data_IF_052594078479
#
_entry.id   IF_052594078479
#
_cell.length_a   1.000
_cell.length_b   1.000
_cell.length_c   1.000
_cell.angle_alpha   90.00
_cell.angle_beta   90.00
_cell.angle_gamma   90.00
#
_symmetry.space_group_name_H-M   'P 1'
#
loop_
_entity.id
_entity.type
_entity.pdbx_description
1 polymer ?
#
# COMPACT_ATOMS: atom_id res chain seq x y z
N UNK A 1 22.55 -11.34 -21.29
CA UNK A 1 22.01 -12.17 -20.48
C UNK A 1 20.12 -11.93 -20.10
N UNK A 2 19.98 -10.85 -19.92
CA UNK A 2 18.82 -10.25 -19.35
C UNK A 2 17.76 -10.82 -20.62
N UNK A 3 18.02 -10.49 -21.73
CA UNK A 3 16.72 -11.12 -23.13
C UNK A 3 16.72 -12.48 -22.79
N UNK A 4 17.87 -13.20 -22.89
CA UNK A 4 17.80 -14.45 -22.71
C UNK A 4 17.06 -14.98 -21.69
N UNK A 5 17.01 -14.74 -20.76
CA UNK A 5 16.22 -14.92 -19.55
C UNK A 5 14.81 -14.82 -19.58
N UNK A 6 14.12 -13.84 -19.80
CA UNK A 6 13.46 -13.23 -20.81
C UNK A 6 13.00 -14.33 -21.74
N UNK A 7 13.30 -14.76 -22.28
CA UNK A 7 13.19 -15.69 -23.62
C UNK A 7 12.56 -17.39 -22.74
N UNK A 8 13.91 -17.42 -22.27
CA UNK A 8 13.54 -18.95 -21.16
C UNK A 8 11.94 -19.16 -20.34
N UNK A 9 11.48 -17.49 -19.25
CA UNK A 9 10.74 -17.10 -18.75
C UNK A 9 9.58 -17.32 -19.74
N UNK A 10 9.66 -16.84 -20.94
CA UNK A 10 8.48 -17.15 -21.88
C UNK A 10 8.14 -18.53 -22.59
N UNK A 11 9.31 -19.32 -22.35
CA UNK A 11 9.30 -20.56 -22.67
C UNK A 11 8.64 -21.64 -22.00
N UNK A 12 8.83 -20.93 -20.46
CA UNK A 12 8.13 -21.79 -19.36
C UNK A 12 6.46 -21.73 -19.59
N UNK A 13 6.22 -20.25 -19.23
CA UNK A 13 4.47 -19.75 -19.48
C UNK A 13 4.08 -20.56 -20.85
N UNK A 14 4.70 -20.75 -22.00
CA UNK A 14 4.17 -21.10 -23.46
C UNK A 14 3.59 -22.53 -22.76
N UNK A 15 4.19 -23.26 -22.02
CA UNK A 15 3.82 -24.93 -21.42
C UNK A 15 2.76 -24.72 -20.98
N UNK A 16 2.14 -24.11 -20.17
CA UNK A 16 0.80 -23.73 -19.66
C UNK A 16 -0.09 -22.65 -20.03
N UNK A 17 -0.13 -22.43 -21.11
CA UNK A 17 -0.65 -22.06 -22.50
C UNK A 17 -1.94 -20.46 -21.75
N UNK A 18 -0.85 -20.10 -20.81
CA UNK A 18 -1.85 -18.93 -19.83
C UNK A 18 -1.76 -17.51 -20.19
N UNK A 19 -1.24 -17.06 -21.15
CA UNK A 19 -1.04 -15.34 -21.58
C UNK A 19 -0.72 -15.47 -23.26
N UNK A 20 -1.97 -16.01 -24.27
CA UNK A 20 -2.60 -16.16 -25.52
C UNK A 20 -2.39 -14.68 -26.00
N UNK A 21 -1.16 -14.41 -27.12
CA UNK A 21 -0.91 -13.16 -27.63
C UNK A 21 -2.12 -12.62 -28.00
N UNK A 22 -3.03 -12.80 -28.79
CA UNK A 22 -4.68 -12.31 -29.07
C UNK A 22 -5.00 -11.80 -28.11
N UNK A 23 -4.90 -12.31 -26.48
CA UNK A 23 -5.50 -11.30 -25.69
C UNK A 23 -5.17 -10.04 -25.34
N UNK A 24 -3.88 -9.68 -25.74
CA UNK A 24 -2.92 -8.51 -25.75
C UNK A 24 -3.48 -7.31 -26.89
N UNK A 25 -4.65 -7.09 -27.02
CA UNK A 25 -5.22 -5.93 -28.47
C UNK A 25 -4.94 -4.40 -27.68
N UNK A 26 -5.27 -3.75 -28.13
CA UNK A 26 -4.47 -2.18 -28.18
C UNK A 26 -5.23 -1.63 -27.03
N UNK A 27 -6.03 -1.71 -26.60
CA UNK A 27 -6.78 -1.76 -25.42
C UNK A 27 -6.55 -2.48 -24.04
N UNK A 28 -5.66 -3.48 -24.16
CA UNK A 28 -4.82 -4.16 -22.95
C UNK A 28 -4.42 -3.31 -21.95
N UNK A 29 -4.22 -3.48 -20.81
CA UNK A 29 -3.22 -2.99 -19.93
C UNK A 29 -1.77 -2.55 -19.95
N UNK A 30 -1.03 -4.06 -21.13
CA UNK A 30 -0.10 -4.22 -21.45
C UNK A 30 0.16 -3.46 -22.53
N UNK A 31 -0.95 -3.32 -23.51
CA UNK A 31 -0.63 -2.81 -24.86
C UNK A 31 -0.38 -0.63 -24.60
N UNK A 32 -1.42 -0.99 -23.63
CA UNK A 32 -1.91 0.50 -23.07
C UNK A 32 -0.37 1.31 -22.46
N UNK A 33 -0.09 0.32 -21.43
CA UNK A 33 1.10 0.62 -21.03
C UNK A 33 2.32 1.11 -21.95
N UNK A 34 2.59 0.34 -23.01
CA UNK A 34 3.89 0.29 -23.68
C UNK A 34 3.76 1.62 -24.93
N UNK A 35 2.36 1.70 -25.30
CA UNK A 35 2.13 2.95 -26.00
C UNK A 35 2.54 4.02 -24.91
N UNK A 36 2.18 4.13 -23.90
CA UNK A 36 2.59 5.50 -22.68
C UNK A 36 4.25 5.37 -22.24
N UNK A 37 4.75 4.10 -22.65
CA UNK A 37 6.28 4.80 -21.98
C UNK A 37 6.85 3.74 -22.95
N UNK A 38 7.12 3.64 -24.17
CA UNK A 38 7.94 3.22 -24.98
C UNK A 38 9.06 2.16 -24.73
N UNK A 39 9.87 3.12 -23.90
CA UNK A 39 11.45 3.19 -23.35
C UNK A 39 11.58 2.54 -22.83
N UNK A 40 10.49 2.49 -21.65
CA UNK A 40 10.56 1.45 -20.23
C UNK A 40 11.16 0.05 -20.87
N UNK A 41 11.78 -0.42 -19.99
CA UNK A 41 12.65 -1.64 -19.55
C UNK A 41 11.81 -2.77 -19.68
N UNK A 42 10.67 -2.92 -19.28
CA UNK A 42 9.37 -3.97 -19.08
C UNK A 42 8.31 -3.92 -20.35
N UNK A 43 8.48 -2.68 -20.91
CA UNK A 43 7.86 -2.75 -21.98
C UNK A 43 8.17 -3.49 -22.91
N UNK A 44 9.73 -3.29 -23.26
CA UNK A 44 10.70 -4.06 -24.25
C UNK A 44 10.65 -5.81 -23.99
N UNK A 45 10.89 -5.82 -22.88
CA UNK A 45 10.81 -7.56 -22.52
C UNK A 45 9.75 -7.85 -22.45
N UNK A 46 8.37 -7.54 -22.59
CA UNK A 46 7.07 -7.88 -22.54
C UNK A 46 7.21 -8.06 -24.04
N UNK A 47 7.65 -7.52 -24.94
CA UNK A 47 7.37 -7.53 -26.62
C UNK A 47 8.23 -9.62 -26.32
N UNK A 48 9.02 -9.49 -26.28
CA UNK A 48 9.90 -10.70 -26.11
C UNK A 48 9.12 -11.91 -25.55
N UNK A 49 8.26 -11.26 -24.15
CA UNK A 49 7.90 -12.76 -23.48
C UNK A 49 6.07 -13.01 -24.21
N UNK A 50 5.84 -12.11 -24.75
CA UNK A 50 4.16 -12.23 -25.93
C UNK A 50 4.69 -13.01 -26.92
N UNK A 51 5.77 -12.41 -27.57
CA UNK A 51 5.80 -13.10 -28.86
C UNK A 51 6.57 -14.74 -28.69
N UNK A 52 6.12 -15.28 -27.73
CA UNK A 52 6.37 -16.97 -27.69
C UNK A 52 5.14 -17.75 -26.80
N UNK A 53 4.08 -16.46 -26.92
CA UNK A 53 2.80 -17.04 -26.71
C UNK A 53 1.95 -17.12 -28.26
N UNK A 54 2.48 -17.49 -28.94
CA UNK A 54 1.94 -18.32 -30.66
C UNK A 54 1.14 -19.49 -30.57
N UNK A 55 -0.39 -19.83 -29.64
CA UNK A 55 -1.54 -20.72 -29.72
C UNK A 55 -2.65 -20.02 -29.33
N UNK A 56 -3.51 -20.76 -29.84
CA UNK A 56 -4.81 -20.59 -29.40
C UNK A 56 -5.55 -21.16 -28.41
N UNK A 57 -6.06 -20.08 -27.75
CA UNK A 57 -6.69 -19.41 -26.76
C UNK A 57 -7.69 -21.00 -26.20
N UNK A 58 -7.06 -22.07 -25.57
CA UNK A 58 -7.69 -23.29 -25.24
C UNK A 58 -8.59 -23.05 -23.49
N UNK A 59 -8.39 -22.13 -23.06
CA UNK A 59 -8.31 -21.53 -21.48
C UNK A 59 -8.33 -20.22 -21.30
N UNK A 60 -9.02 -19.95 -20.37
CA UNK A 60 -8.66 -18.18 -19.98
C UNK A 60 -7.70 -17.87 -19.87
N UNK A 61 -6.96 -16.60 -20.27
CA UNK A 61 -6.10 -16.11 -19.55
C UNK A 61 -5.72 -16.20 -18.24
N UNK A 62 -4.48 -15.35 -18.03
CA UNK A 62 -4.20 -14.98 -16.43
C UNK A 62 -3.25 -13.61 -16.41
N UNK A 63 -3.04 -12.95 -15.26
CA UNK A 63 -2.42 -11.89 -15.12
C UNK A 63 -0.97 -12.45 -15.31
N UNK A 64 -0.27 -11.39 -16.46
CA UNK A 64 1.42 -11.84 -16.20
C UNK A 64 1.97 -11.12 -15.23
N UNK A 65 3.06 -12.26 -15.06
CA UNK A 65 4.11 -11.17 -13.75
C UNK A 65 4.92 -10.11 -14.08
N UNK A 66 5.24 -9.30 -13.32
CA UNK A 66 6.23 -8.27 -13.53
C UNK A 66 7.74 -8.87 -12.66
N UNK A 67 8.49 -7.96 -13.06
CA UNK A 67 9.77 -7.99 -12.73
C UNK A 67 10.89 -6.40 -12.83
N UNK A 68 11.33 -6.66 -11.44
CA UNK A 68 12.51 -4.82 -11.47
C UNK A 68 13.44 -5.09 -12.37
N UNK A 69 14.05 -3.78 -13.09
CA UNK A 69 14.78 -3.59 -13.62
C UNK A 69 16.26 -4.33 -13.40
N UNK A 70 16.67 -4.64 -12.34
CA UNK A 70 17.67 -5.74 -11.79
C UNK A 70 17.72 -6.73 -11.47
N UNK A 71 16.20 -7.75 -11.53
CA UNK A 71 15.85 -8.77 -11.28
C UNK A 71 16.59 -10.30 -11.41
N UNK A 72 16.78 -9.78 -13.17
CA UNK A 72 17.60 -10.77 -13.54
C UNK A 72 19.31 -10.55 -13.73
N UNK A 73 19.86 -9.84 -13.17
CA UNK A 73 21.43 -9.65 -12.69
C UNK A 73 21.64 -10.59 -11.51
N UNK A 74 22.74 -10.82 -11.87
CA UNK A 74 23.77 -11.36 -10.89
C UNK A 74 23.89 -11.21 -10.07
N UNK A 75 23.78 -10.30 -8.83
CA UNK A 75 23.69 -9.51 -7.74
C UNK A 75 22.99 -10.22 -6.82
N UNK A 76 23.88 -11.19 -5.93
CA UNK A 76 23.29 -11.71 -4.68
C UNK A 76 22.72 -11.48 -4.00
N UNK A 77 21.40 -11.96 -3.09
CA UNK A 77 21.17 -11.38 -1.52
C UNK A 77 20.00 -10.33 -1.92
N UNK A 78 19.47 -10.16 -2.99
CA UNK A 78 18.58 -8.55 -3.34
C UNK A 78 17.40 -8.94 -3.63
N UNK A 79 17.43 -10.47 -4.35
CA UNK A 79 15.92 -11.38 -5.36
C UNK A 79 15.00 -11.04 -4.19
N UNK A 80 13.42 -10.92 -4.18
CA UNK A 80 12.55 -11.04 -3.65
C UNK A 80 11.49 -11.28 -4.22
N UNK A 81 10.82 -12.41 -4.36
CA UNK A 81 10.03 -12.79 -5.26
C UNK A 81 8.31 -12.82 -4.57
N UNK A 82 7.41 -12.30 -4.88
CA UNK A 82 6.01 -11.75 -3.80
C UNK A 82 5.16 -12.78 -5.11
N UNK A 83 4.58 -13.77 -4.21
CA UNK A 83 3.21 -14.47 -5.14
C UNK A 83 2.25 -13.95 -4.13
N UNK A 84 1.22 -13.58 -4.88
CA UNK A 84 -0.37 -13.05 -4.40
C UNK A 84 -0.92 -14.41 -5.34
N UNK A 85 -2.78 -14.15 -4.62
CA UNK A 85 -3.67 -15.29 -4.20
C UNK A 85 -3.76 -15.78 -5.63
N UNK A 86 -4.33 -14.95 -6.37
CA UNK A 86 -5.23 -15.51 -7.60
C UNK A 86 -5.41 -14.39 -8.74
N UNK A 87 -5.35 -14.55 -9.80
CA UNK A 87 -5.29 -13.91 -11.17
C UNK A 87 -7.14 -13.52 -11.10
N UNK A 88 -7.30 -13.14 -10.83
CA UNK A 88 -8.76 -12.18 -11.23
C UNK A 88 -9.17 -11.34 -13.04
N UNK A 89 -8.08 -11.75 -13.30
CA UNK A 89 -8.20 -10.64 -14.67
C UNK A 89 -9.18 -11.41 -15.96
N UNK A 90 -10.17 -10.52 -16.44
CA UNK A 90 -11.30 -10.87 -17.14
C UNK A 90 -10.69 -11.91 -18.44
N UNK A 91 -9.70 -11.80 -18.84
CA UNK A 91 -9.23 -12.65 -20.13
C UNK A 91 -7.87 -12.42 -20.34
N UNK A 92 -6.44 -12.77 -19.73
CA UNK A 92 -5.27 -12.29 -20.12
C UNK A 92 -5.38 -10.61 -20.18
N UNK A 93 -4.18 -9.89 -20.99
CA UNK A 93 -4.04 -8.39 -20.99
C UNK A 93 -3.51 -7.83 -20.26
N UNK A 94 -3.51 -8.55 -18.54
CA UNK A 94 -2.63 -7.47 -17.60
C UNK A 94 -1.52 -8.14 -16.97
N UNK A 95 -0.80 -7.26 -15.63
CA UNK A 95 0.16 -7.92 -15.18
C UNK A 95 -0.49 -7.73 -13.55
N UNK A 96 -0.12 -9.09 -12.89
CA UNK A 96 -0.55 -8.78 -11.19
C UNK A 96 -0.08 -7.69 -10.71
N UNK A 97 -1.30 -7.33 -9.55
CA UNK A 97 -1.34 -5.83 -9.24
C UNK A 97 -0.92 -4.63 -9.80
N UNK A 98 -0.97 -5.08 -11.15
CA UNK A 98 -0.44 -3.59 -12.15
C UNK A 98 0.75 -3.21 -11.43
N UNK A 99 1.70 -3.91 -11.20
CA UNK A 99 2.84 -3.51 -10.78
C UNK A 99 3.56 -2.68 -11.68
N UNK A 100 3.69 -3.13 -12.87
CA UNK A 100 4.41 -2.20 -14.11
C UNK A 100 3.95 -0.43 -13.94
N UNK A 101 3.38 -0.56 -13.10
CA UNK A 101 2.96 1.29 -13.03
C UNK A 101 3.67 1.75 -11.59
N UNK A 102 3.93 0.56 -11.16
CA UNK A 102 5.01 1.28 -9.70
C UNK A 102 6.16 2.12 -9.52
N UNK A 103 6.63 2.06 -10.89
CA UNK A 103 8.18 2.72 -10.70
C UNK A 103 7.81 4.27 -11.74
N UNK A 104 6.96 3.99 -12.49
CA UNK A 104 6.29 5.36 -13.63
C UNK A 104 5.45 5.85 -13.19
N UNK A 105 4.16 5.68 -12.31
CA UNK A 105 3.45 6.17 -11.74
C UNK A 105 3.38 6.70 -10.11
N UNK A 106 3.47 8.11 -10.01
CA UNK A 106 3.62 8.92 -8.78
C UNK A 106 2.14 9.52 -8.33
N UNK A 107 1.31 9.81 -9.07
CA UNK A 107 -0.19 10.75 -8.63
C UNK A 107 -0.94 9.83 -8.69
N UNK A 108 -2.27 10.06 -8.45
CA UNK A 108 -3.62 9.76 -9.07
C UNK A 108 -4.09 10.25 -10.29
N UNK A 109 -4.12 11.44 -10.40
CA UNK A 109 -4.27 12.09 -12.02
C UNK A 109 -3.57 10.81 -12.92
N UNK A 110 -2.17 10.99 -12.92
CA UNK A 110 -1.73 9.53 -13.91
C UNK A 110 -2.44 8.38 -13.83
N UNK A 111 -2.42 7.36 -12.48
CA UNK A 111 -3.05 6.64 -12.36
C UNK A 111 -4.31 6.77 -13.42
N UNK A 112 -5.42 7.61 -13.03
CA UNK A 112 -6.78 8.13 -13.89
C UNK A 112 -6.58 8.15 -15.83
N UNK A 113 -5.30 8.63 -15.87
CA UNK A 113 -4.81 9.09 -17.51
C UNK A 113 -4.47 7.47 -17.85
N UNK A 114 -4.04 6.83 -17.16
CA UNK A 114 -4.06 5.31 -17.35
C UNK A 114 -5.04 4.64 -17.81
N UNK A 115 -6.05 4.64 -16.76
CA UNK A 115 -7.35 4.09 -16.83
C UNK A 115 -8.12 4.99 -18.11
N UNK A 116 -8.39 5.60 -18.00
CA UNK A 116 -8.94 6.47 -19.22
C UNK A 116 -8.29 6.13 -20.73
N UNK A 117 -7.12 5.86 -20.82
CA UNK A 117 -6.77 5.15 -22.05
C UNK A 117 -6.93 3.86 -22.48
N UNK A 118 -7.64 2.96 -21.48
CA UNK A 118 -7.49 2.01 -21.41
C UNK A 118 -9.13 1.72 -22.26
N UNK A 119 -9.83 2.95 -21.79
CA UNK A 119 -11.81 2.68 -22.13
C UNK A 119 -12.40 2.13 -21.33
N UNK A 120 -12.29 1.55 -20.37
CA UNK A 120 -12.70 0.23 -19.67
C UNK A 120 -12.70 1.01 -18.12
N UNK A 121 -13.95 0.42 -17.72
CA UNK A 121 -14.34 0.43 -16.38
C UNK A 121 -13.64 -0.91 -15.36
N UNK A 122 -12.66 -0.35 -14.68
CA UNK A 122 -11.66 -1.39 -14.27
C UNK A 122 -12.18 -1.51 -12.69
N UNK A 123 -11.94 -2.88 -12.56
CA UNK A 123 -12.29 -3.39 -10.92
C UNK A 123 -11.07 -2.84 -9.82
N UNK A 124 -9.82 -2.32 -10.66
CA UNK A 124 -8.92 -2.12 -9.62
C UNK A 124 -8.57 -0.82 -9.71
N UNK A 125 -9.25 -0.10 -8.64
CA UNK A 125 -9.05 0.90 -7.89
C UNK A 125 -7.89 1.23 -7.49
N UNK A 126 -7.86 3.33 -7.63
CA UNK A 126 -6.28 3.95 -7.26
C UNK A 126 -5.97 3.13 -5.66
N UNK A 127 -6.75 2.91 -4.89
CA UNK A 127 -6.77 3.42 -3.66
C UNK A 127 -5.67 1.63 -3.44
N UNK A 128 -6.40 0.47 -3.99
CA UNK A 128 -6.01 -0.37 -3.96
C UNK A 128 -4.63 -0.74 -4.57
N UNK A 129 -4.73 -0.13 -5.46
CA UNK A 129 -3.27 0.17 -6.18
C UNK A 129 -2.26 1.09 -5.26
N UNK A 130 -2.53 2.04 -4.88
CA UNK A 130 -1.32 2.48 -4.08
C UNK A 130 -1.31 1.98 -2.44
N UNK A 131 -2.29 1.48 -2.21
CA UNK A 131 -2.22 0.60 -0.89
C UNK A 131 -1.40 -0.75 -0.64
N UNK A 132 -1.11 -1.40 -2.06
CA UNK A 132 -0.19 -2.15 -2.06
C UNK A 132 1.04 -1.89 -2.60
N UNK A 133 1.37 -0.87 -3.05
CA UNK A 133 2.53 -0.05 -3.68
C UNK A 133 3.37 0.09 -2.13
N UNK A 134 2.51 1.07 -1.21
CA UNK A 134 2.72 1.57 -0.09
C UNK A 134 3.26 0.37 0.87
N UNK A 135 2.76 -0.54 1.15
CA UNK A 135 2.95 -1.74 1.94
C UNK A 135 4.30 -2.58 1.22
N UNK A 136 4.67 -2.54 0.28
CA UNK A 136 5.91 -2.88 -0.37
C UNK A 136 6.70 -2.11 0.11
N UNK A 137 6.53 -0.76 0.09
CA UNK A 137 7.86 0.68 0.05
C UNK A 137 7.73 0.43 1.42
N UNK A 138 6.99 -0.02 2.41
CA UNK A 138 7.21 0.01 3.86
C UNK A 138 7.87 -1.21 4.58
N UNK A 139 7.77 -2.12 3.35
CA UNK A 139 8.40 -3.50 3.82
C UNK A 139 10.14 -3.11 3.39
N UNK A 140 10.83 -2.02 2.56
CA UNK A 140 11.77 -1.81 2.10
C UNK A 140 12.45 -2.86 1.32
N UNK A 141 11.67 -3.08 0.70
CA UNK A 141 11.24 -3.88 -0.69
C UNK A 141 12.15 -3.12 -2.14
N UNK A 142 13.57 -3.24 -2.81
CA UNK A 142 13.82 -2.70 -3.65
C UNK A 142 13.75 -3.32 -5.13
N UNK A 143 12.52 -2.34 -5.13
CA UNK A 143 11.90 -3.07 -6.75
C UNK A 143 12.55 -3.25 -7.72
N UNK A 144 13.64 -2.72 -7.97
CA UNK A 144 14.58 -3.23 -8.89
C UNK A 144 14.69 -4.44 -9.05
N UNK A 145 15.02 -5.22 -7.87
CA UNK A 145 15.72 -6.55 -7.49
C UNK A 145 14.01 -7.67 -7.03
N UNK A 146 12.79 -6.71 -6.93
CA UNK A 146 11.81 -7.72 -6.81
C UNK A 146 10.74 -8.36 -8.40
N UNK A 147 10.17 -9.53 -8.09
CA UNK A 147 9.59 -10.27 -8.96
C UNK A 147 8.49 -10.63 -8.55
N UNK A 148 7.24 -10.76 -8.76
CA UNK A 148 5.43 -10.14 -8.39
C UNK A 148 4.94 -11.05 -9.26
N UNK A 149 4.41 -12.01 -9.11
CA UNK A 149 3.58 -13.15 -9.90
C UNK A 149 1.81 -13.35 -8.93
N UNK A 150 0.88 -14.29 -9.68
CA UNK A 150 -0.07 -14.75 -8.93
C UNK A 150 0.32 -16.28 -8.61
N UNK A 151 -0.42 -16.96 -7.26
CA UNK A 151 -0.21 -18.24 -6.91
C UNK A 151 -1.21 -19.30 -8.13
N UNK A 152 -2.42 -18.77 -8.11
CA UNK A 152 -3.22 -19.42 -9.02
C UNK A 152 -3.74 -18.81 -10.26
N UNK A 153 -3.17 -19.11 -11.65
CA UNK A 153 -2.63 -19.01 -12.82
C UNK A 153 -2.98 -19.35 -13.79
N UNK A 154 -3.23 -21.17 -14.00
CA UNK A 154 -3.45 -21.72 -15.19
C UNK A 154 -4.77 -22.23 -14.70
N UNK A 155 -5.55 -21.94 -15.79
CA UNK A 155 -7.03 -22.51 -15.61
C UNK A 155 -7.51 -23.74 -16.15
N UNK A 156 -8.39 -24.19 -15.45
CA UNK A 156 -8.94 -25.78 -16.83
C UNK A 156 -9.51 -24.91 -17.91
N UNK A 157 -8.53 -26.55 -18.78
CA UNK A 157 -9.52 -25.85 -20.48
C UNK A 157 -10.88 -25.83 -20.12
N UNK A 158 -11.34 -25.23 -21.90
CA UNK A 158 -12.89 -24.80 -21.24
C UNK A 158 -13.34 -23.40 -20.48
N UNK A 159 -12.50 -23.69 -19.18
CA UNK A 159 -13.59 -22.69 -17.93
C UNK A 159 -13.20 -21.17 -18.05
N UNK A 160 -13.86 -20.95 -18.92
CA UNK A 160 -13.90 -19.38 -19.62
C UNK A 160 -15.15 -18.72 -18.73
N UNK A 161 -16.50 -19.24 -17.91
CA UNK A 161 -17.35 -18.75 -17.26
C UNK A 161 -17.23 -19.12 -15.56
N UNK A 162 -16.73 -20.46 -15.53
CA UNK A 162 -16.45 -20.41 -14.13
C UNK A 162 -14.81 -20.27 -13.20
N UNK A 163 -14.00 -19.55 -14.10
CA UNK A 163 -13.12 -19.25 -13.71
C UNK A 163 -12.15 -20.28 -12.60
N UNK A 164 -12.55 -21.57 -12.86
CA UNK A 164 -12.25 -22.40 -12.17
C UNK A 164 -10.40 -22.68 -12.34
N UNK A 165 -9.72 -22.77 -11.62
CA UNK A 165 -8.00 -23.01 -11.62
C UNK A 165 -7.78 -24.32 -11.39
N UNK A 166 -6.55 -24.61 -12.56
CA UNK A 166 -5.90 -26.56 -12.46
C UNK A 166 -5.21 -25.75 -11.39
N UNK A 167 -5.15 -26.08 -10.10
CA UNK A 167 -4.57 -25.70 -9.05
C UNK A 167 -3.16 -26.42 -8.87
N UNK A 168 -3.14 -27.99 -9.57
CA UNK A 168 -2.10 -29.01 -9.72
C UNK A 168 -0.89 -28.05 -10.70
N UNK A 169 -1.70 -27.87 -11.83
CA UNK A 169 -0.73 -27.11 -13.02
C UNK A 169 -0.01 -25.69 -12.83
N UNK A 170 -1.42 -25.06 -11.51
CA UNK A 170 -0.84 -23.58 -10.98
C UNK A 170 0.25 -23.99 -10.11
N UNK A 171 0.50 -24.85 -9.07
CA UNK A 171 1.69 -25.42 -8.50
C UNK A 171 2.92 -25.47 -9.62
N UNK A 172 3.00 -26.49 -10.15
CA UNK A 172 4.00 -26.83 -11.30
C UNK A 172 4.43 -25.83 -11.71
N UNK A 173 3.69 -24.48 -12.62
CA UNK A 173 4.47 -23.76 -13.02
C UNK A 173 5.05 -22.94 -11.70
N UNK A 174 4.35 -22.35 -10.60
CA UNK A 174 4.84 -21.65 -9.71
C UNK A 174 6.81 -22.10 -9.13
N UNK A 175 6.58 -23.62 -9.33
CA UNK A 175 7.74 -24.10 -8.45
C UNK A 175 8.81 -23.60 -9.83
N UNK A 176 8.54 -24.13 -11.04
CA UNK A 176 9.63 -23.84 -12.15
C UNK A 176 9.78 -22.82 -12.32
N UNK A 177 8.62 -21.22 -11.82
CA UNK A 177 9.07 -20.04 -11.88
C UNK A 177 9.96 -19.98 -10.59
N UNK A 178 9.89 -20.25 -9.24
CA UNK A 178 10.65 -20.42 -7.95
C UNK A 178 11.98 -20.60 -8.19
N UNK A 179 12.23 -22.00 -9.21
CA UNK A 179 13.49 -22.42 -9.61
C UNK A 179 14.31 -21.61 -10.49
N UNK A 180 13.50 -21.04 -11.27
CA UNK A 180 14.14 -20.64 -12.88
C UNK A 180 14.64 -18.87 -11.92
N UNK A 181 13.55 -18.29 -11.48
CA UNK A 181 13.85 -16.67 -10.43
C UNK A 181 15.03 -17.06 -9.55
N UNK A 182 14.98 -18.01 -9.14
CA UNK A 182 16.32 -18.14 -8.31
C UNK A 182 16.48 -17.02 -6.85
N UNK A 183 14.94 -16.48 -6.65
CA UNK A 183 14.97 -15.86 -5.43
C UNK A 183 15.73 -15.91 -4.24
N UNK A 184 15.68 -15.14 -3.07
CA UNK A 184 17.27 -14.97 -2.03
C UNK A 184 15.92 -14.98 -1.26
N UNK A 185 14.63 -14.50 -0.89
CA UNK A 185 13.16 -14.65 -0.17
C UNK A 185 11.99 -14.76 -0.96
N UNK A 186 11.26 -15.35 -0.95
CA UNK A 186 9.95 -15.38 -1.28
C UNK A 186 8.41 -14.97 -0.44
N UNK A 187 7.94 -14.01 -0.67
CA UNK A 187 6.50 -13.53 0.15
C UNK A 187 5.55 -14.28 0.02
N UNK A 188 4.49 -14.97 0.39
CA UNK A 188 3.70 -15.79 -0.18
C UNK A 188 2.50 -14.63 0.77
N UNK A 189 1.33 -14.21 -0.10
CA UNK A 189 0.47 -13.10 0.46
C UNK A 189 -0.65 -14.06 0.51
N UNK A 190 -0.89 -14.03 1.64
CA UNK A 190 -2.50 -14.76 2.14
C UNK A 190 -2.40 -16.22 2.59
N UNK A 191 -3.51 -17.02 2.78
CA UNK A 191 -3.79 -18.18 2.34
C UNK A 191 -4.03 -19.07 1.23
N UNK A 192 -4.23 -18.76 0.50
CA UNK A 192 -4.03 -19.69 -1.17
C UNK A 192 -2.53 -19.72 -1.78
N UNK A 193 -1.79 -18.77 -1.47
CA UNK A 193 -0.66 -18.94 -2.05
C UNK A 193 0.16 -19.57 -0.97
N UNK A 194 -0.34 -19.67 0.48
CA UNK A 194 0.61 -20.99 1.04
C UNK A 194 -0.21 -22.53 1.13
N UNK A 195 -1.24 -22.32 0.71
CA UNK A 195 -1.81 -23.77 0.59
C UNK A 195 -1.26 -24.11 -0.78
N UNK A 196 -1.01 -23.56 -1.89
CA UNK A 196 -0.66 -23.99 -3.22
C UNK A 196 1.03 -24.61 -3.25
N UNK A 197 2.07 -23.81 -2.23
CA UNK A 197 3.03 -23.89 -1.93
C UNK A 197 3.18 -25.37 -0.97
N UNK A 198 2.79 -25.26 -0.11
CA UNK A 198 2.11 -26.45 1.36
C UNK A 198 1.42 -26.38 2.12
N UNK A 199 0.62 -27.15 1.68
CA UNK A 199 -1.44 -27.83 1.67
C UNK A 199 -0.68 -27.94 3.15
N UNK A 200 -0.11 -28.61 3.86
CA UNK A 200 0.24 -28.90 5.24
C UNK A 200 0.22 -27.93 5.99
N UNK A 201 0.29 -26.54 5.83
CA UNK A 201 0.49 -25.51 6.73
C UNK A 201 -0.58 -25.02 7.15
N UNK A 202 -1.18 -25.12 8.32
CA UNK A 202 -2.34 -23.86 8.48
C UNK A 202 -1.59 -22.82 8.34
N UNK A 203 -2.69 -21.47 7.37
CA UNK A 203 -2.47 -20.10 7.33
C UNK A 203 -2.35 -19.67 8.48
N UNK A 204 -3.27 -19.59 9.89
CA UNK A 204 -3.10 -18.59 10.88
C UNK A 204 -1.98 -19.19 11.43
N UNK A 205 -1.54 -20.52 11.98
CA UNK A 205 -0.61 -20.90 12.71
C UNK A 205 1.10 -20.32 12.18
N UNK A 206 0.69 -20.36 10.52
CA UNK A 206 2.01 -19.64 9.86
C UNK A 206 2.24 -18.15 10.26
N UNK A 207 1.27 -17.79 9.82
CA UNK A 207 0.96 -16.16 10.16
C UNK A 207 1.56 -15.90 11.64
N UNK A 208 1.27 -16.09 12.58
CA UNK A 208 1.22 -15.78 14.10
C UNK A 208 2.61 -16.05 14.28
N UNK A 209 2.64 -17.59 14.47
CA UNK A 209 4.31 -17.62 14.37
C UNK A 209 5.62 -16.58 13.75
N UNK A 210 5.30 -16.24 12.87
CA UNK A 210 5.81 -15.46 12.11
C UNK A 210 7.61 -16.30 12.03
N UNK A 211 7.54 -17.06 11.62
CA UNK A 211 8.99 -17.82 11.42
C UNK A 211 8.45 -18.14 9.87
N UNK A 212 9.70 -18.41 9.00
CA UNK A 212 10.22 -18.51 7.69
C UNK A 212 10.41 -19.70 7.58
N UNK A 213 10.16 -20.93 6.45
CA UNK A 213 10.22 -22.24 6.16
C UNK A 213 11.00 -22.49 4.95
N UNK A 214 11.21 -23.58 4.75
CA UNK A 214 11.99 -23.84 3.37
C UNK A 214 11.31 -24.18 2.13
N UNK A 215 10.76 -23.76 1.37
CA UNK A 215 10.34 -24.47 -0.50
C UNK A 215 11.38 -24.55 -0.99
N UNK A 216 11.54 -25.95 -1.49
CA UNK A 216 12.99 -25.99 -2.65
C UNK A 216 13.96 -25.26 -2.62
N UNK A 217 13.97 -25.41 -0.85
CA UNK A 217 15.17 -24.65 -0.73
C UNK A 217 15.60 -22.97 -0.63
N UNK A 218 14.07 -22.80 -1.05
CA UNK A 218 14.35 -21.23 -0.60
C UNK A 218 13.45 -20.46 0.53
N UNK A 219 13.86 -19.47 0.85
CA UNK A 219 13.21 -18.64 2.21
C UNK A 219 11.95 -18.85 2.18
N UNK A 220 11.06 -19.22 2.66
CA UNK A 220 9.73 -18.39 2.55
C UNK A 220 8.86 -17.92 3.72
N UNK A 221 7.89 -16.42 3.82
CA UNK A 221 7.75 -16.09 4.77
C UNK A 221 6.12 -15.76 4.18
N UNK A 222 5.16 -15.79 4.96
CA UNK A 222 3.94 -15.98 5.26
C UNK A 222 3.90 -14.37 5.72
N UNK A 223 3.04 -13.23 4.87
CA UNK A 223 2.73 -12.30 5.23
C UNK A 223 0.89 -12.44 4.76
N UNK A 224 -0.07 -11.77 5.57
CA UNK A 224 -1.51 -11.36 5.60
C UNK A 224 -1.56 -10.59 3.60
N UNK A 225 -2.80 -11.24 3.09
CA UNK A 225 -2.78 -10.33 1.89
C UNK A 225 -3.20 -8.90 2.43
N UNK A 226 -2.55 -7.70 1.09
CA UNK A 226 -2.31 -6.59 1.46
C UNK A 226 -3.67 -5.87 1.27
N UNK A 227 -4.38 -6.22 0.44
CA UNK A 227 -5.76 -5.60 0.62
C UNK A 227 -6.88 -6.37 1.48
N UNK A 228 -7.85 -6.17 1.65
CA UNK A 228 -9.04 -6.67 2.46
C UNK A 228 -8.96 -6.67 4.11
N UNK A 229 -9.81 -7.85 4.09
CA UNK A 229 -10.17 -7.86 5.88
C UNK A 229 -9.12 -7.88 6.99
N UNK A 230 -8.19 -7.68 6.92
CA UNK A 230 -6.49 -7.44 7.40
C UNK A 230 -7.56 -6.93 9.16
N UNK A 231 -7.65 -6.02 9.32
CA UNK A 231 -7.94 -5.34 10.23
C UNK A 231 -9.40 -5.52 10.91
N UNK A 232 -10.20 -6.42 10.29
CA UNK A 232 -11.87 -6.88 9.94
C UNK A 232 -11.57 -8.46 10.53
N UNK A 233 -10.35 -9.36 10.49
CA UNK A 233 -10.36 -10.71 10.63
C UNK A 233 -10.37 -10.81 12.11
N UNK A 234 -10.84 -11.93 12.68
CA UNK A 234 -10.89 -12.75 14.13
C UNK A 234 -9.80 -12.50 14.04
N UNK A 235 -9.39 -11.85 15.41
CA UNK A 235 -8.12 -11.63 16.54
C UNK A 235 -7.09 -10.40 15.67
N UNK A 236 -7.56 -10.25 14.93
CA UNK A 236 -6.67 -8.79 13.94
C UNK A 236 -5.93 -8.01 15.41
N UNK A 237 -6.59 -8.10 16.12
CA UNK A 237 -6.30 -6.96 17.25
C UNK A 237 -5.42 -7.58 17.95
N UNK A 238 -5.59 -9.04 18.60
CA UNK A 238 -4.82 -10.00 19.35
C UNK A 238 -3.14 -10.18 18.23
N UNK A 239 -3.52 -10.22 16.81
CA UNK A 239 -2.04 -10.58 16.15
C UNK A 239 -1.12 -9.03 15.73
N UNK A 240 -1.71 -8.25 15.34
CA UNK A 240 -1.19 -6.36 15.57
C UNK A 240 -0.98 -6.47 17.10
N UNK A 241 -1.25 -6.55 18.22
CA UNK A 241 -0.86 -5.65 19.27
C UNK A 241 0.24 -7.12 19.80
N UNK A 242 -0.12 -8.39 19.43
CA UNK A 242 1.19 -9.30 19.75
C UNK A 242 2.39 -9.21 18.63
N UNK A 243 2.57 -8.64 17.65
CA UNK A 243 3.54 -8.21 16.78
C UNK A 243 3.80 -6.60 17.44
N UNK A 244 3.10 -5.83 17.71
CA UNK A 244 3.94 -4.65 19.12
C UNK A 244 4.70 -5.40 19.77
N UNK A 245 4.19 -6.47 20.52
CA UNK A 245 4.85 -6.73 21.72
C UNK A 245 5.95 -7.46 21.55
N UNK A 246 6.45 -7.96 20.56
CA UNK A 246 7.61 -8.44 20.06
C UNK A 246 8.53 -7.57 19.56
N UNK A 247 7.69 -6.22 19.32
CA UNK A 247 9.33 -5.35 18.85
C UNK A 247 9.04 -4.53 20.19
N UNK A 248 8.34 -4.31 21.21
CA UNK A 248 8.68 -3.89 22.35
C UNK A 248 9.92 -5.09 23.02
N UNK A 249 9.95 -6.05 22.97
CA UNK A 249 10.67 -6.68 23.81
C UNK A 249 11.87 -6.69 22.91
N UNK A 250 11.94 -6.75 21.73
CA UNK A 250 13.62 -6.25 21.02
C UNK A 250 13.68 -4.68 21.28
N UNK A 251 12.86 -3.85 21.94
CA UNK A 251 13.42 -2.65 22.46
C UNK A 251 14.45 -2.51 23.40
N UNK A 252 13.31 -3.61 24.28
CA UNK A 252 14.31 -3.72 25.91
C UNK A 252 15.52 -4.83 25.44
N UNK A 253 15.80 -5.88 24.64
CA UNK A 253 16.84 -6.41 24.32
C UNK A 253 18.19 -4.96 23.96
N UNK A 254 17.49 -4.27 23.10
CA UNK A 254 18.75 -3.49 22.49
C UNK A 254 18.78 -1.88 23.19
N UNK A 255 18.31 -1.74 24.71
CA UNK A 255 18.54 -0.46 25.23
C UNK A 255 19.65 -0.77 25.61
N UNK A 256 20.23 0.40 24.62
CA UNK A 256 21.66 0.85 25.52
C UNK A 256 21.54 2.84 26.24
N UNK A 257 21.98 2.54 27.83
CA UNK A 257 22.11 3.70 28.61
C UNK A 257 22.52 4.81 27.84
N UNK A 258 23.51 4.02 27.17
CA UNK A 258 24.27 5.67 26.02
C UNK A 258 23.19 6.55 25.27
N UNK A 259 21.70 5.70 25.11
CA UNK A 259 21.04 6.48 24.65
C UNK A 259 20.43 7.91 24.92
N UNK A 260 19.81 7.02 26.26
CA UNK A 260 19.50 8.06 27.04
C UNK A 260 19.92 9.59 27.28
N UNK A 261 20.94 9.92 26.91
CA UNK A 261 21.39 11.55 26.65
C UNK A 261 20.72 12.24 25.27
N UNK A 262 20.07 10.77 24.68
CA UNK A 262 19.24 11.96 23.31
C UNK A 262 17.65 12.04 23.74
N UNK A 263 17.42 13.45 23.62
CA UNK A 263 15.95 13.50 23.86
C UNK A 263 14.93 12.89 22.85
N UNK A 264 15.44 12.90 21.58
CA UNK A 264 14.74 12.85 20.96
C UNK A 264 14.98 11.53 20.00
N UNK A 265 14.26 10.81 19.29
CA UNK A 265 14.79 9.22 18.44
C UNK A 265 15.18 9.94 17.34
N UNK A 266 15.18 10.69 16.28
CA UNK A 266 15.77 11.70 15.55
C UNK A 266 16.89 12.09 15.59
N UNK A 267 17.40 12.26 16.68
CA UNK A 267 18.48 12.99 17.53
C UNK A 267 19.69 11.56 17.75
N UNK A 268 19.11 10.60 17.87
CA UNK A 268 20.09 9.58 17.87
C UNK A 268 20.82 9.16 17.05
N UNK A 269 22.09 9.06 17.18
CA UNK A 269 22.57 8.20 15.98
C UNK A 269 22.21 7.22 15.37
N UNK A 270 22.42 6.73 14.08
CA UNK A 270 21.84 5.30 13.51
C UNK A 270 22.12 4.13 13.90
N UNK A 271 20.95 3.27 15.01
CA UNK A 271 20.90 2.07 15.50
C UNK A 271 20.12 1.23 15.50
N UNK A 272 20.10 -0.25 15.85
CA UNK A 272 19.20 -1.28 16.20
C UNK A 272 17.80 -0.66 16.98
N UNK A 273 18.57 0.13 18.15
CA UNK A 273 17.44 0.51 18.83
C UNK A 273 16.85 2.22 18.12
N UNK A 274 17.35 2.79 17.79
CA UNK A 274 16.73 4.08 17.04
C UNK A 274 15.58 3.45 15.95
N UNK A 275 15.63 2.29 15.19
CA UNK A 275 14.92 1.76 14.29
C UNK A 275 13.83 1.52 14.30
N UNK A 276 13.64 0.28 16.08
CA UNK A 276 12.76 0.02 16.39
C UNK A 276 12.42 0.66 17.44
N UNK A 277 12.67 2.19 18.01
CA UNK A 277 12.21 3.05 18.41
C UNK A 277 11.34 4.26 17.20
N UNK A 278 11.35 4.09 16.01
CA UNK A 278 11.09 5.09 15.07
C UNK A 278 9.58 3.75 14.76
N UNK A 279 9.93 2.36 14.35
CA UNK A 279 8.52 1.64 13.93
C UNK A 279 7.59 1.78 14.56
N UNK A 280 7.49 1.75 16.75
CA UNK A 280 6.72 1.81 17.13
C UNK A 280 6.11 2.74 17.66
N UNK A 281 6.73 4.29 17.77
CA UNK A 281 6.52 5.37 17.87
C UNK A 281 5.42 6.20 16.68
N UNK A 282 6.65 5.88 15.67
CA UNK A 282 6.35 6.25 14.03
C UNK A 282 5.20 5.71 12.94
N UNK A 283 4.77 4.32 13.22
CA UNK A 283 4.51 3.62 12.51
C UNK A 283 3.24 2.77 12.92
N UNK A 284 3.80 2.09 14.44
CA UNK A 284 2.88 0.83 14.74
C UNK A 284 2.06 1.80 15.84
N UNK A 285 2.14 2.60 16.25
CA UNK A 285 1.51 3.15 17.85
C UNK A 285 1.60 4.68 17.20
N UNK A 286 1.44 5.11 16.50
CA UNK A 286 1.26 6.69 16.01
C UNK A 286 0.23 7.16 16.59
N UNK A 287 -1.16 6.64 16.61
CA UNK A 287 -2.19 7.43 17.76
C UNK A 287 -2.35 6.46 18.70
N UNK A 288 -2.96 7.28 19.56
CA UNK A 288 -3.19 7.30 20.69
C UNK A 288 -4.62 6.63 21.12
N UNK A 289 -5.33 5.48 20.08
CA UNK A 289 -6.02 5.16 19.73
C UNK A 289 -5.31 3.57 19.60
N UNK A 290 -4.56 3.42 18.91
CA UNK A 290 -3.52 2.66 19.03
C UNK A 290 -3.04 2.29 19.83
N UNK A 291 -2.22 3.00 20.91
CA UNK A 291 -1.71 2.60 21.95
C UNK A 291 -2.58 2.44 22.87
N UNK A 292 -4.37 2.88 23.22
CA UNK A 292 -4.79 2.48 24.28
C UNK A 292 -5.49 1.25 23.81
N UNK A 293 -5.51 0.73 22.70
CA UNK A 293 -5.78 -0.57 22.16
C UNK A 293 -4.84 -1.84 22.60
N UNK A 294 -3.36 -1.69 22.60
CA UNK A 294 -2.04 -2.38 23.03
C UNK A 294 -2.30 -1.92 24.41
N UNK A 295 -2.49 -1.23 24.97
CA UNK A 295 -2.52 -1.27 26.36
C UNK A 295 -3.54 -2.60 26.83
N UNK A 296 -4.75 -1.89 26.68
CA UNK A 296 -5.61 -2.88 26.77
C UNK A 296 -5.40 -4.43 26.23
N UNK A 297 -4.80 -4.82 25.18
CA UNK A 297 -4.02 -6.08 24.67
C UNK A 297 -3.38 -6.56 25.74
N UNK A 298 -2.04 -5.95 26.98
CA UNK A 298 -1.32 -6.42 27.60
C UNK A 298 -2.13 -6.39 28.54
N UNK A 299 -3.36 -5.98 29.37
CA UNK A 299 -3.65 -6.10 30.26
C UNK A 299 -4.66 -7.05 30.17
N UNK A 300 -5.33 -7.97 28.85
CA UNK A 300 -5.87 -9.10 28.81
C UNK A 300 -5.03 -9.77 28.71
N UNK A 301 -4.01 -9.80 28.52
CA UNK A 301 -2.50 -10.86 28.00
C UNK A 301 -2.21 -11.40 29.52
N UNK A 302 -1.85 -9.69 30.35
CA UNK A 302 -1.07 -10.35 31.63
C UNK A 302 -1.98 -10.02 32.55
N UNK A 303 -2.74 -9.81 32.88
CA UNK A 303 -3.63 -9.80 34.32
C UNK A 303 -3.72 -8.00 34.58
N UNK A 304 -2.33 -7.42 34.83
CA UNK A 304 -2.17 -6.23 35.10
C UNK A 304 -1.59 -4.99 34.02
N UNK A 305 -1.57 -4.61 34.41
CA UNK A 305 -0.53 -3.40 33.25
C UNK A 305 0.62 -2.97 33.84
N UNK A 306 1.64 -4.07 32.96
CA UNK A 306 3.22 -3.75 33.10
C UNK A 306 3.13 -2.03 32.73
N UNK A 307 3.62 -1.65 33.88
CA UNK A 307 4.55 -0.44 33.48
C UNK A 307 5.77 -0.14 32.08
N UNK A 308 4.78 0.00 31.11
CA UNK A 308 5.76 0.09 29.48
C UNK A 308 6.89 0.86 29.64
N UNK A 309 8.17 0.58 29.94
CA UNK A 309 9.33 1.63 29.88
C UNK A 309 9.39 2.38 29.11
N UNK A 310 8.41 2.51 28.17
CA UNK A 310 7.96 4.02 27.11
C UNK A 310 7.51 4.86 27.67
N UNK A 311 8.39 5.42 28.70
CA UNK A 311 8.09 6.61 29.35
C UNK A 311 7.86 7.28 28.00
N UNK A 312 6.43 7.56 27.81
CA UNK A 312 6.22 8.85 26.84
C UNK A 312 6.39 10.22 27.38
N UNK A 313 7.86 10.33 26.49
CA UNK A 313 8.61 11.41 26.43
C UNK A 313 7.82 12.98 26.78
N UNK A 314 7.99 13.72 27.73
CA UNK A 314 7.26 14.72 27.61
C UNK A 314 7.36 15.60 26.44
N UNK A 315 6.50 16.20 25.78
CA UNK A 315 6.76 16.88 24.53
C UNK A 315 6.91 18.27 25.54
N UNK A 316 8.55 18.45 24.76
CA UNK A 316 8.42 19.76 25.20
C UNK A 316 7.95 21.03 24.71
N UNK A 317 7.81 22.25 25.60
CA UNK A 317 7.06 23.52 24.97
C UNK A 317 8.19 23.80 23.64
N UNK A 318 9.13 23.44 23.09
CA UNK A 318 9.86 23.39 21.99
C UNK A 318 8.88 23.07 20.88
N UNK A 319 8.51 21.67 20.92
CA UNK A 319 7.77 21.03 20.52
C UNK A 319 6.51 21.38 20.23
N UNK A 320 6.00 21.57 21.38
CA UNK A 320 4.65 22.28 20.90
C UNK A 320 4.96 23.46 19.87
N UNK A 321 5.21 24.46 20.24
CA UNK A 321 5.80 25.55 19.36
C UNK A 321 6.01 24.99 17.99
N UNK A 322 7.07 24.05 17.63
CA UNK A 322 6.68 23.77 16.12
C UNK A 322 5.66 22.77 15.61
N UNK A 323 5.17 22.61 16.39
CA UNK A 323 3.80 21.76 16.03
C UNK A 323 2.80 23.02 15.58
N UNK A 324 2.49 23.89 16.44
CA UNK A 324 1.53 24.89 16.42
C UNK A 324 2.15 25.64 15.18
N UNK A 325 3.29 26.24 14.83
CA UNK A 325 3.66 26.11 13.35
C UNK A 325 3.55 26.08 12.50
N UNK A 326 3.82 24.45 12.99
CA UNK A 326 3.61 23.35 11.48
C UNK A 326 1.55 23.45 10.84
N UNK A 327 0.97 23.92 11.51
CA UNK A 327 -0.38 23.70 11.82
C UNK A 327 -1.11 25.21 11.28
N UNK A 328 -0.38 26.45 11.68
CA UNK A 328 -0.23 27.76 11.08
C UNK A 328 0.36 27.97 9.80
N UNK A 329 1.38 27.47 9.40
CA UNK A 329 2.01 27.51 8.07
C UNK A 329 0.61 26.93 6.83
N UNK A 330 0.29 25.48 7.39
CA UNK A 330 -1.04 24.79 6.67
C UNK A 330 -2.00 25.73 6.30
N UNK A 331 -2.87 26.18 7.69
CA UNK A 331 -3.58 26.76 7.54
C UNK A 331 -3.65 28.32 7.04
N UNK A 332 -2.23 28.70 6.18
CA UNK A 332 -2.27 29.34 5.56
C UNK A 332 -2.23 29.35 3.68
N UNK A 333 -1.83 28.02 3.72
CA UNK A 333 -1.51 27.22 2.45
C UNK A 333 -2.95 27.03 2.20
N UNK A 334 -3.85 26.70 2.89
CA UNK A 334 -5.43 26.03 3.01
C UNK A 334 -6.27 27.61 2.62
N UNK A 335 -5.68 28.90 3.08
CA UNK A 335 -6.27 30.15 3.23
C UNK A 335 -6.20 30.46 1.51
N UNK A 336 -4.96 30.41 1.01
CA UNK A 336 -4.54 30.54 0.12
C UNK A 336 -4.78 29.86 -1.45
N UNK A 337 -5.33 28.68 -1.35
CA UNK A 337 -6.41 27.45 -1.68
C UNK A 337 -7.66 28.02 -1.99
N UNK A 338 -8.19 28.57 -1.29
CA UNK A 338 -9.78 28.83 -0.87
C UNK A 338 -9.55 29.98 -1.55
N UNK A 339 -8.77 31.27 -1.35
CA UNK A 339 -8.97 32.01 -2.21
C UNK A 339 -8.88 31.98 -4.05
N UNK A 340 -8.15 30.80 -4.32
CA UNK A 340 -7.80 30.59 -5.70
C UNK A 340 -8.90 30.30 -6.04
N UNK A 341 -9.43 28.82 -5.86
CA UNK A 341 -11.11 28.71 -5.80
C UNK A 341 -12.11 29.34 -5.91
N UNK A 342 -11.85 30.65 -4.82
CA UNK A 342 -13.06 31.31 -5.33
C UNK A 342 -13.46 32.27 -6.21
N UNK A 343 -11.49 32.91 -6.77
CA UNK A 343 -11.47 33.87 -7.76
C UNK A 343 -11.67 32.83 -9.22
N UNK A 344 -11.43 31.06 -8.95
CA UNK A 344 -11.74 30.26 -10.60
C UNK A 344 -13.21 29.76 -10.67
N UNK A 345 -14.13 29.85 -9.81
CA UNK A 345 -15.55 29.55 -10.12
C UNK A 345 -16.09 31.24 -10.25
N UNK A 346 -14.97 31.98 -9.96
CA UNK A 346 -16.42 33.58 -9.93
C UNK A 346 -16.84 33.43 -8.82
N UNK A 347 -16.58 33.08 -7.54
CA UNK A 347 -17.30 33.33 -6.36
C UNK A 347 -17.95 34.58 -6.25
N UNK A 348 -18.85 34.69 -5.73
CA UNK A 348 -19.26 35.94 -5.30
C UNK A 348 -18.92 36.29 -3.61
N UNK A 349 -18.84 35.06 -3.44
CA UNK A 349 -18.47 34.94 -1.65
C UNK A 349 -16.82 35.15 -1.51
N UNK A 350 -16.35 35.20 -0.65
CA UNK A 350 -14.74 35.42 0.22
C UNK A 350 -14.69 34.77 1.12
N UNK A 351 -13.30 34.69 1.49
CA UNK A 351 -12.66 33.69 2.65
C UNK A 351 -13.25 34.00 4.16
N UNK A 352 -13.56 35.40 4.03
CA UNK A 352 -13.91 35.43 5.23
C UNK A 352 -15.45 35.00 6.05
N UNK A 353 -16.20 35.02 4.42
CA UNK A 353 -17.53 34.19 5.20
C UNK A 353 -17.33 32.19 4.79
N UNK A 354 -16.07 32.10 4.44
CA UNK A 354 -16.09 30.62 4.71
C UNK A 354 -15.79 30.20 6.21
N UNK A 355 -14.52 31.42 6.51
CA UNK A 355 -13.61 31.55 7.95
C UNK A 355 -15.32 31.86 8.80
N UNK A 356 -16.34 32.71 8.48
CA UNK A 356 -17.32 33.09 9.88
C UNK A 356 -18.78 31.96 9.50
N UNK A 357 -18.34 30.86 8.80
CA UNK A 357 -19.45 29.72 9.17
C UNK A 357 -18.46 28.75 9.80
N UNK A 358 -17.53 28.54 9.44
CA UNK A 358 -16.66 27.66 9.91
C UNK A 358 -16.30 27.82 11.69
N UNK A 359 -16.64 29.10 11.53
CA UNK A 359 -16.29 29.73 13.15
C UNK A 359 -17.29 29.21 13.70
N UNK A 360 -18.68 29.95 13.54
CA UNK A 360 -20.12 30.09 14.00
C UNK A 360 -20.72 28.16 13.48
N UNK A 361 -20.43 27.42 13.19
CA UNK A 361 -20.77 25.91 13.35
C UNK A 361 -22.34 26.10 14.17
N UNK A 362 -23.18 25.37 13.62
CA UNK A 362 -24.33 24.96 14.78
C UNK A 362 -24.60 23.53 14.06
N UNK A 363 -24.61 23.05 12.94
CA UNK A 363 -24.91 21.98 12.84
C UNK A 363 -24.03 21.32 11.50
N UNK A 364 -24.39 20.26 11.37
CA UNK A 364 -23.99 18.91 9.80
C UNK A 364 -24.05 19.76 8.71
N UNK A 365 -25.05 20.86 7.95
CA UNK A 365 -25.25 21.99 7.47
C UNK A 365 -24.60 22.64 6.65
N UNK A 366 -23.73 23.16 7.34
CA UNK A 366 -23.07 23.98 7.39
C UNK A 366 -21.88 24.13 6.41
N UNK A 367 -21.07 22.70 6.76
CA UNK A 367 -20.38 22.25 5.78
C UNK A 367 -20.77 22.18 4.08
N UNK A 368 -22.05 21.88 4.19
CA UNK A 368 -23.10 22.03 2.66
C UNK A 368 -22.83 23.38 2.15
N UNK A 369 -23.33 24.09 3.31
CA UNK A 369 -23.54 26.07 2.80
C UNK A 369 -22.32 26.75 1.79
N UNK A 370 -21.15 25.98 2.79
CA UNK A 370 -19.30 26.65 2.02
C UNK A 370 -19.48 25.57 0.78
N UNK A 371 -19.81 24.62 0.64
CA UNK A 371 -19.61 23.38 -0.93
C UNK A 371 -20.62 24.08 -2.07
N UNK A 372 -21.51 24.78 -1.55
CA UNK A 372 -22.94 25.55 -2.44
C UNK A 372 -22.38 27.23 -3.01
N UNK A 373 -21.18 27.53 -2.20
CA UNK A 373 -20.50 28.70 -2.61
C UNK A 373 -19.37 28.58 -3.79
N UNK A 374 -19.06 27.35 -4.00
CA UNK A 374 -18.52 27.07 -5.34
C UNK A 374 -19.32 26.57 -6.45
N UNK A 375 -20.47 26.10 -6.30
CA UNK A 375 -21.35 25.49 -7.18
C UNK A 375 -21.99 26.66 -8.04
N UNK A 376 -21.63 26.61 -8.77
CA UNK A 376 -22.34 27.86 -10.24
C UNK A 376 -23.02 27.20 -11.43
N UNK A 377 -23.18 25.57 -11.32
CA UNK A 377 -23.88 25.09 -12.54
C UNK A 377 -22.81 25.13 -13.45
N UNK A 378 -21.67 25.92 -13.47
CA UNK A 378 -20.41 25.51 -14.30
C UNK A 378 -19.91 24.25 -14.66
N UNK A 379 -19.93 23.44 -14.93
CA UNK A 379 -19.39 21.94 -15.51
C UNK A 379 -18.50 21.41 -14.68
N UNK A 380 -18.40 20.71 -13.74
CA UNK A 380 -17.57 19.50 -13.06
C UNK A 380 -15.85 20.17 -12.90
N UNK A 381 -15.58 21.26 -12.87
CA UNK A 381 -14.34 21.83 -11.88
C UNK A 381 -14.41 20.20 -10.86
N UNK A 382 -13.67 19.63 -11.02
CA UNK A 382 -13.18 18.40 -9.96
C UNK A 382 -13.29 18.72 -8.16
N UNK A 383 -14.74 18.15 -8.40
CA UNK A 383 -15.56 18.63 -7.23
C UNK A 383 -14.84 17.71 -6.26
N UNK A 384 -13.93 17.22 -6.05
CA UNK A 384 -13.18 16.26 -5.54
C UNK A 384 -11.70 16.95 -4.64
N UNK A 385 -11.57 18.28 -5.83
CA UNK A 385 -10.26 19.12 -5.14
C UNK A 385 -11.05 20.29 -3.96
N UNK A 386 -12.44 21.00 -4.48
CA UNK A 386 -13.01 21.86 -3.66
C UNK A 386 -13.58 20.96 -2.19
N UNK A 387 -13.77 19.87 -2.65
CA UNK A 387 -13.90 19.17 -1.20
C UNK A 387 -12.92 18.62 -0.26
N UNK A 388 -11.94 18.17 -0.85
CA UNK A 388 -10.45 17.91 -0.26
C UNK A 388 -9.98 19.68 0.77
N UNK A 389 -9.81 20.86 0.21
CA UNK A 389 -9.62 21.96 0.21
C UNK A 389 -10.37 22.13 1.21
N UNK A 390 -11.88 21.97 1.06
CA UNK A 390 -13.06 22.82 2.38
C UNK A 390 -12.97 21.76 3.90
N UNK A 391 -12.46 20.18 3.72
CA UNK A 391 -11.87 19.02 4.50
C UNK A 391 -10.90 19.57 5.62
N UNK A 392 -10.15 20.02 4.69
CA UNK A 392 -8.73 20.59 5.15
C UNK A 392 -9.22 22.20 6.35
N UNK A 393 -9.74 22.73 5.57
CA UNK A 393 -10.12 24.16 6.09
C UNK A 393 -10.86 23.74 7.33
N UNK A 394 -11.94 22.85 7.49
CA UNK A 394 -12.29 22.43 8.46
C UNK A 394 -12.00 22.64 9.98
N UNK A 395 -10.95 21.14 9.50
CA UNK A 395 -9.97 20.56 10.34
C UNK A 395 -8.53 21.70 10.97
N UNK A 396 -8.51 22.54 10.05
CA UNK A 396 -7.63 24.04 10.40
C UNK A 396 -7.74 24.71 10.67
N UNK A 397 -9.10 25.57 10.52
CA UNK A 397 -9.50 27.02 11.09
C UNK A 397 -10.14 26.61 12.35
N UNK A 398 -10.36 27.79 13.27
CA UNK A 398 -10.93 27.87 14.62
C UNK A 398 -12.72 27.71 14.45
N UNK A 399 -12.72 26.81 15.15
CA UNK A 399 -14.30 26.70 15.56
C UNK A 399 -14.62 27.29 16.86
N UNK A 400 -15.63 27.87 17.45
CA UNK A 400 -16.67 29.09 18.32
C UNK A 400 -16.53 27.42 19.60
N UNK A 401 -17.27 26.27 18.80
CA UNK A 401 -17.44 25.07 19.57
C UNK A 401 -16.41 25.07 20.38
N UNK A 402 -15.32 25.29 19.89
CA UNK A 402 -13.67 24.51 20.03
C UNK A 402 -12.91 25.48 20.85
N UNK A 403 -13.98 26.62 21.44
CA UNK A 403 -13.27 27.86 22.59
C UNK A 403 -12.57 28.68 21.99
N UNK A 404 -12.44 28.38 20.89
CA UNK A 404 -11.43 29.04 19.05
C UNK A 404 -10.27 28.39 18.46
N UNK A 405 -10.21 27.02 19.07
CA UNK A 405 -9.45 26.63 18.36
C UNK A 405 -9.84 25.46 17.21
N UNK A 406 -9.02 24.87 16.12
CA UNK A 406 -9.31 24.11 15.61
C UNK A 406 -9.14 22.73 16.26
N UNK A 407 -9.68 21.76 14.95
CA UNK A 407 -9.70 20.10 15.66
C UNK A 407 -7.91 19.66 15.42
N UNK A 408 -7.52 20.22 14.39
CA UNK A 408 -5.95 19.77 14.77
C UNK A 408 -5.59 20.52 15.58
N UNK A 409 -5.49 22.22 16.62
CA UNK A 409 -5.14 22.28 17.68
C UNK A 409 -5.72 21.62 18.91
N UNK A 410 -7.13 21.46 19.05
CA UNK A 410 -7.48 20.34 19.94
C UNK A 410 -6.87 19.10 20.28
N UNK A 411 -6.56 18.59 19.42
CA UNK A 411 -5.84 17.07 19.06
C UNK A 411 -4.42 17.32 19.44
N UNK A 412 -3.79 18.39 19.21
CA UNK A 412 -2.76 18.65 19.73
C UNK A 412 -2.51 19.06 21.39
N UNK A 413 -3.64 20.17 21.87
CA UNK A 413 -3.75 20.20 23.45
C UNK A 413 -3.76 18.50 24.19
N UNK A 414 -4.46 17.65 23.69
CA UNK A 414 -4.82 16.72 23.82
C UNK A 414 -3.97 15.53 24.16
N UNK A 415 -3.06 15.66 23.28
CA UNK A 415 -1.63 14.92 23.30
C UNK A 415 -0.78 15.63 24.24
N UNK A 416 -1.18 16.42 24.34
CA UNK A 416 0.11 17.45 25.82
C UNK A 416 -0.38 17.20 27.04
N UNK A 417 -1.34 17.01 26.98
CA UNK A 417 -2.20 16.45 28.37
C UNK A 417 -2.26 15.16 28.82
N UNK A 418 -1.89 13.82 27.89
CA UNK A 418 -2.24 12.81 27.99
C UNK A 418 -0.87 12.02 27.51
#
# INVERSE_FOLDING_TARGET
MREEKIKQLAQIFAKYKICPQDCYDEFSSVRVFQKMFPDNYFSKDLETLISYQLYEPIQRGADLPWWGQKYFTEEPGQRVMIISQDSLAEDAGSVVFWAFLYPVLHTKEEYCKFIDRRGMNTSFAYNSWKKIFDQINDWMIDLDFCYITDASKVYKKSSWKNRDFDHQKSKELLEEEIVFCNPDVVILLGAQSLSLVDSNKNYAETVEAGKSFLFNGRKCIVSPFLSGNGPSQKNFKERFFGFVYRVEQLLEKYEDPKFNRYKYIDSMPPSVYKSLQYLITEKLLRTERYENLYKDFLRKKFGAPRQTSIQASPFGEAEKIVARQKILKKREQVEQELINLLKKTKSDFTLNHIKDIIYNEEETGDLVKIIAMFDRGQGLLKMDNILQVINEAWNLFPHRCLDGLSPEEKLLEYRMEH
#
